data_IF_853401669691
#
_entry.id   IF_853401669691
#
_cell.length_a   1.000
_cell.length_b   1.000
_cell.length_c   1.000
_cell.angle_alpha   90.00
_cell.angle_beta   90.00
_cell.angle_gamma   90.00
#
_symmetry.space_group_name_H-M   'P 1'
#
loop_
_entity.id
_entity.type
_entity.pdbx_description
1 polymer ?
#
# COMPACT_ATOMS: atom_id res chain seq x y z
N UNK A 1 26.26 -15.23 25.48
CA UNK A 1 27.44 -14.31 24.46
C UNK A 1 25.76 -14.00 23.51
N UNK A 2 25.05 -12.88 23.32
CA UNK A 2 23.85 -12.62 22.46
C UNK A 2 24.47 -11.53 21.68
N UNK A 3 24.79 -11.86 20.39
CA UNK A 3 25.22 -11.16 19.09
C UNK A 3 24.48 -9.50 18.90
N UNK A 4 24.74 -8.78 19.53
CA UNK A 4 24.24 -7.40 18.90
C UNK A 4 24.48 -7.73 17.16
N UNK A 5 23.49 -8.06 16.50
CA UNK A 5 23.18 -7.76 15.28
C UNK A 5 23.28 -6.24 15.13
N UNK A 6 23.83 -5.92 13.92
CA UNK A 6 23.92 -4.62 13.40
C UNK A 6 22.54 -3.98 12.78
N UNK A 7 22.11 -3.47 13.66
CA UNK A 7 20.71 -2.93 13.34
C UNK A 7 20.44 -2.08 12.97
N UNK A 8 21.98 -1.15 12.73
CA UNK A 8 21.93 -0.08 11.90
C UNK A 8 21.74 0.06 10.31
N UNK A 9 21.80 -1.36 9.82
CA UNK A 9 22.22 -1.70 8.10
C UNK A 9 20.48 -1.75 7.93
N UNK A 10 19.82 -1.68 8.39
CA UNK A 10 18.31 -2.12 8.02
C UNK A 10 17.33 -0.82 8.37
N UNK A 11 18.28 0.16 8.45
CA UNK A 11 16.92 1.78 8.71
C UNK A 11 17.61 1.92 6.80
N UNK A 12 16.04 2.77 6.28
CA UNK A 12 16.50 3.01 5.47
C UNK A 12 15.61 4.62 5.21
N UNK A 13 15.11 4.70 6.27
CA UNK A 13 14.58 6.61 6.60
C UNK A 13 14.41 6.34 7.69
N UNK A 14 15.72 7.45 7.95
CA UNK A 14 16.08 8.15 9.58
C UNK A 14 15.46 9.23 9.88
N UNK A 15 14.88 9.88 10.81
CA UNK A 15 14.88 11.09 10.93
C UNK A 15 15.18 11.58 12.28
N UNK A 16 16.53 12.85 12.46
CA UNK A 16 16.67 13.26 13.58
C UNK A 16 16.14 14.60 14.13
N UNK A 17 15.68 14.83 15.23
CA UNK A 17 14.87 15.93 15.59
C UNK A 17 14.49 17.15 14.29
N UNK A 18 13.82 16.33 13.47
CA UNK A 18 13.72 16.88 12.13
C UNK A 18 12.19 17.81 12.41
N UNK A 19 11.94 18.88 11.96
CA UNK A 19 11.76 20.41 12.34
C UNK A 19 11.06 20.92 10.84
N UNK A 20 9.77 21.69 10.79
CA UNK A 20 9.51 22.50 9.66
C UNK A 20 9.03 23.66 10.18
N UNK A 21 9.25 24.91 10.37
CA UNK A 21 7.90 25.85 10.61
C UNK A 21 8.10 26.95 9.07
N UNK A 22 7.24 26.86 8.74
CA UNK A 22 6.64 27.93 7.41
C UNK A 22 6.17 29.64 8.00
N UNK A 23 7.14 29.73 7.26
CA UNK A 23 6.95 31.39 7.45
C UNK A 23 6.04 32.30 6.94
N UNK A 24 5.20 33.31 7.24
CA UNK A 24 5.18 34.29 6.38
C UNK A 24 5.70 35.33 5.74
N UNK A 25 5.33 35.91 5.20
CA UNK A 25 6.05 36.66 4.08
C UNK A 25 7.29 37.87 4.65
N UNK A 26 6.94 38.26 5.80
CA UNK A 26 7.74 38.89 6.42
C UNK A 26 8.64 38.03 7.27
N UNK A 27 8.92 36.34 7.17
CA UNK A 27 9.54 35.87 7.90
C UNK A 27 9.25 35.43 9.45
N UNK A 28 7.70 35.53 10.18
CA UNK A 28 7.83 35.44 11.03
C UNK A 28 7.12 34.22 10.78
N UNK A 29 7.60 32.98 12.18
CA UNK A 29 6.98 32.00 12.08
C UNK A 29 5.24 32.09 11.93
N UNK A 30 4.38 30.85 10.95
CA UNK A 30 3.80 31.04 10.55
C UNK A 30 2.61 29.73 11.27
N UNK A 31 3.49 28.75 10.88
CA UNK A 31 3.04 27.08 11.45
C UNK A 31 4.15 26.29 11.42
N UNK A 32 4.08 25.84 12.61
CA UNK A 32 5.05 24.63 13.10
C UNK A 32 4.54 23.50 12.25
N UNK A 33 4.75 23.31 11.29
CA UNK A 33 4.39 22.18 10.83
C UNK A 33 4.73 20.08 11.47
N UNK A 34 6.05 20.39 11.90
CA UNK A 34 6.75 19.28 12.57
C UNK A 34 7.47 19.73 13.32
N UNK A 35 7.47 19.47 14.82
CA UNK A 35 8.07 19.82 16.03
C UNK A 35 9.50 18.50 16.49
N UNK A 36 10.46 18.00 15.84
CA UNK A 36 11.35 17.16 16.98
C UNK A 36 10.88 15.78 16.17
N UNK A 37 10.48 15.25 14.80
CA UNK A 37 10.43 14.26 14.68
C UNK A 37 11.46 13.25 14.77
N UNK A 38 11.57 12.46 15.16
CA UNK A 38 12.34 11.16 15.47
C UNK A 38 11.59 10.11 14.78
N UNK A 39 12.10 9.23 14.00
CA UNK A 39 11.47 8.25 13.09
C UNK A 39 12.45 7.43 11.92
N UNK A 40 12.10 6.04 12.10
CA UNK A 40 12.76 4.98 11.57
C UNK A 40 11.98 4.62 10.83
N UNK A 41 12.13 3.96 9.60
CA UNK A 41 11.85 3.20 9.02
C UNK A 41 12.66 2.22 7.88
N UNK A 42 12.05 0.53 8.42
CA UNK A 42 13.43 0.01 8.33
C UNK A 42 12.66 -0.71 6.86
N UNK A 43 13.92 -1.35 6.46
CA UNK A 43 13.91 -2.31 5.39
C UNK A 43 12.97 -3.16 5.22
N UNK A 44 11.88 -3.41 3.84
CA UNK A 44 11.10 -4.33 3.99
C UNK A 44 9.91 -4.75 4.68
N UNK A 45 9.70 -3.26 5.37
CA UNK A 45 8.39 -3.30 6.12
C UNK A 45 7.39 -2.20 5.51
N UNK A 46 6.22 -2.66 5.92
CA UNK A 46 5.42 -1.31 5.12
C UNK A 46 4.92 -0.60 6.52
N UNK A 47 5.54 0.83 6.33
CA UNK A 47 5.41 1.77 7.35
C UNK A 47 4.67 2.85 7.25
N UNK A 48 3.23 2.62 8.52
CA UNK A 48 2.33 4.23 8.47
C UNK A 48 2.72 4.75 8.91
N UNK A 49 2.32 6.20 8.28
CA UNK A 49 2.05 7.66 8.73
C UNK A 49 0.95 7.99 9.18
N UNK A 50 0.45 8.23 9.91
CA UNK A 50 -0.91 7.85 10.65
C UNK A 50 -1.42 9.90 11.11
N UNK A 51 -2.41 10.19 10.63
CA UNK A 51 -3.21 11.39 11.28
C UNK A 51 -3.98 12.19 10.47
N UNK A 52 -4.65 13.16 11.42
CA UNK A 52 -5.37 13.77 10.55
C UNK A 52 -5.09 14.83 9.40
N UNK A 53 -5.77 15.65 8.70
CA UNK A 53 -5.22 16.96 7.74
C UNK A 53 -4.48 17.64 8.73
N UNK A 54 -3.32 18.02 7.74
CA UNK A 54 -2.85 19.45 8.83
C UNK A 54 -1.59 18.76 9.73
N UNK A 55 -1.74 17.34 10.27
CA UNK A 55 -0.93 16.96 11.48
C UNK A 55 0.81 16.67 11.10
N UNK A 56 0.96 17.35 9.65
CA UNK A 56 2.42 17.39 8.87
C UNK A 56 2.81 15.76 8.02
N UNK A 57 2.11 15.23 7.82
CA UNK A 57 2.49 14.06 6.68
C UNK A 57 3.16 14.39 5.72
N UNK A 58 1.85 15.18 4.75
CA UNK A 58 2.86 15.11 3.56
C UNK A 58 4.17 16.62 3.38
N UNK A 59 4.10 17.16 4.97
CA UNK A 59 5.44 17.74 5.13
C UNK A 59 6.50 17.04 5.59
N UNK A 60 6.66 15.25 5.90
CA UNK A 60 7.54 14.77 6.32
C UNK A 60 7.64 14.19 5.20
N UNK A 61 7.00 13.60 4.03
CA UNK A 61 6.74 12.73 2.96
C UNK A 61 8.27 13.78 2.11
N UNK A 62 7.46 14.99 1.81
CA UNK A 62 8.55 16.25 1.15
C UNK A 62 9.69 16.60 1.24
N UNK A 63 9.87 16.71 3.11
CA UNK A 63 11.14 16.69 3.24
C UNK A 63 11.93 15.43 3.00
N UNK A 64 11.37 13.94 3.48
CA UNK A 64 12.02 12.70 3.02
C UNK A 64 12.95 12.76 1.65
N UNK A 65 11.84 13.34 0.62
CA UNK A 65 11.93 13.16 -0.87
C UNK A 65 12.83 14.10 -1.16
N UNK A 66 13.32 15.38 -0.21
CA UNK A 66 13.94 16.53 -0.69
C UNK A 66 13.49 17.30 -1.54
N UNK A 67 12.42 17.24 -1.37
CA UNK A 67 11.15 18.73 -1.76
C UNK A 67 11.43 19.72 -1.01
N UNK A 68 11.36 19.59 0.02
CA UNK A 68 11.52 20.87 1.31
C UNK A 68 12.67 20.95 2.38
N UNK A 69 13.35 21.90 2.01
CA UNK A 69 14.23 21.65 3.61
C UNK A 69 13.78 21.89 4.54
N UNK A 70 14.54 21.31 5.94
CA UNK A 70 14.08 20.97 7.09
C UNK A 70 13.95 22.96 7.64
N UNK A 71 13.90 23.10 9.06
CA UNK A 71 14.14 24.24 9.60
C UNK A 71 15.14 24.20 10.45
N UNK A 72 15.00 22.98 11.31
CA UNK A 72 16.12 22.37 12.08
C UNK A 72 16.36 20.99 12.06
N UNK A 73 17.24 19.65 12.23
CA UNK A 73 17.27 18.56 12.36
C UNK A 73 17.54 18.35 11.16
N UNK A 74 17.78 16.97 10.71
CA UNK A 74 18.15 15.89 9.38
C UNK A 74 17.16 15.07 8.93
N UNK A 75 16.66 14.83 7.69
CA UNK A 75 16.39 13.43 7.56
C UNK A 75 17.32 12.61 6.51
N UNK A 76 17.52 11.34 6.73
CA UNK A 76 18.71 10.70 5.80
C UNK A 76 17.72 9.62 4.84
N UNK A 77 18.05 9.64 4.07
CA UNK A 77 17.30 7.82 3.23
C UNK A 77 18.48 7.14 2.29
N UNK A 78 18.70 5.95 2.62
CA UNK A 78 19.91 5.21 2.48
C UNK A 78 20.96 5.49 3.01
N UNK A 79 21.08 6.38 3.86
CA UNK A 79 22.52 6.87 4.63
C UNK A 79 22.80 8.07 4.37
N UNK A 80 22.33 8.55 3.26
CA UNK A 80 22.10 9.79 2.41
C UNK A 80 21.63 11.12 3.10
N UNK A 81 21.84 12.65 3.49
CA UNK A 81 21.18 13.52 3.65
C UNK A 81 19.92 13.52 2.58
N UNK A 82 18.53 13.59 3.14
CA UNK A 82 17.45 14.14 2.11
C UNK A 82 17.36 14.82 1.05
N UNK A 83 18.67 16.07 0.78
CA UNK A 83 18.90 16.67 0.15
C UNK A 83 19.57 15.75 -0.91
N UNK A 84 20.46 14.95 -0.63
CA UNK A 84 21.10 14.28 -1.87
C UNK A 84 20.17 14.14 -3.20
N UNK A 85 20.07 14.19 -4.17
CA UNK A 85 19.08 13.46 -5.59
C UNK A 85 19.41 12.55 -5.79
N UNK A 86 20.81 11.93 -5.71
CA UNK A 86 21.30 10.63 -6.27
C UNK A 86 20.46 9.63 -5.67
N UNK A 87 19.92 9.88 -4.61
CA UNK A 87 18.89 8.43 -3.88
C UNK A 87 17.62 8.32 -4.40
N UNK A 88 16.96 9.63 -5.10
CA UNK A 88 15.59 9.68 -5.89
C UNK A 88 15.74 8.76 -6.82
N UNK A 89 16.79 8.16 -7.70
CA UNK A 89 17.15 6.53 -8.56
C UNK A 89 16.07 5.48 -7.84
N UNK A 90 16.66 5.41 -6.78
CA UNK A 90 16.13 4.06 -5.36
C UNK A 90 14.86 4.51 -4.90
N UNK A 91 13.96 5.78 -5.26
CA UNK A 91 12.30 5.97 -4.36
C UNK A 91 11.54 5.95 -5.84
N UNK A 92 9.84 5.45 -5.60
CA UNK A 92 8.89 5.60 -6.47
C UNK A 92 8.06 6.50 -5.40
N UNK A 93 7.30 7.45 -5.97
CA UNK A 93 6.74 8.15 -5.50
C UNK A 93 5.63 8.43 -6.10
N UNK A 94 4.16 8.05 -4.94
CA UNK A 94 2.94 8.06 -5.93
C UNK A 94 2.58 9.25 -4.53
N UNK A 95 2.12 10.31 -5.20
CA UNK A 95 1.30 11.78 -4.48
C UNK A 95 -0.29 11.47 -4.78
N UNK A 96 -0.46 12.59 -3.43
CA UNK A 96 -2.13 12.13 -3.39
C UNK A 96 -3.08 12.70 -4.42
N UNK A 97 -2.39 13.63 -5.33
CA UNK A 97 -3.11 13.64 -6.53
C UNK A 97 -1.83 13.37 -7.58
N UNK A 98 -2.30 12.51 -8.47
CA UNK A 98 -1.32 12.09 -9.69
C UNK A 98 -1.58 13.31 -10.86
N UNK A 99 -0.56 13.72 -11.47
CA UNK A 99 -1.10 14.63 -12.65
C UNK A 99 -0.29 13.85 -13.77
N UNK A 100 -1.19 13.10 -14.32
CA UNK A 100 -0.62 12.04 -15.73
C UNK A 100 -1.33 12.82 -16.60
N UNK A 101 -0.51 13.13 -17.82
CA UNK A 101 -1.00 13.36 -18.87
C UNK A 101 -2.47 12.80 -19.45
N UNK A 102 -3.70 13.35 -19.28
CA UNK A 102 -4.85 12.54 -19.45
C UNK A 102 -5.34 12.26 -20.94
N UNK A 103 -3.99 12.46 -22.62
CA UNK A 103 -4.31 12.72 -23.27
C UNK A 103 -3.68 11.04 -24.08
N UNK A 104 -2.90 10.51 -23.01
CA UNK A 104 -1.67 9.84 -23.15
C UNK A 104 -2.34 8.42 -22.71
N UNK A 105 -1.91 7.52 -23.43
CA UNK A 105 -2.43 6.07 -22.57
C UNK A 105 -1.30 5.28 -21.75
N UNK A 106 -2.43 3.95 -21.35
CA UNK A 106 -1.11 3.43 -20.04
C UNK A 106 0.03 2.91 -20.66
N UNK A 107 0.41 2.39 -22.00
CA UNK A 107 1.47 1.77 -22.70
C UNK A 107 2.34 3.22 -22.64
N UNK A 108 1.42 4.63 -23.16
CA UNK A 108 2.63 5.39 -23.07
C UNK A 108 3.15 6.52 -21.79
N UNK A 109 2.45 6.04 -21.49
CA UNK A 109 2.55 7.45 -19.82
C UNK A 109 3.61 6.18 -18.95
N UNK A 110 3.93 5.39 -19.06
CA UNK A 110 4.84 4.49 -18.36
C UNK A 110 6.02 4.31 -19.41
N UNK A 111 6.08 4.01 -20.86
CA UNK A 111 7.20 4.75 -22.01
C UNK A 111 7.76 6.27 -21.52
N UNK A 112 7.05 6.95 -21.17
CA UNK A 112 7.27 8.31 -21.48
C UNK A 112 8.25 8.71 -20.03
N UNK A 113 8.01 7.64 -18.75
CA UNK A 113 8.48 7.62 -17.48
C UNK A 113 9.93 6.92 -18.19
N UNK A 114 9.66 6.03 -18.40
CA UNK A 114 11.05 4.91 -18.52
C UNK A 114 12.10 5.80 -19.23
N UNK A 115 11.62 6.04 -20.18
CA UNK A 115 12.71 7.46 -20.99
C UNK A 115 13.07 8.72 -19.81
N UNK A 116 12.47 8.99 -18.92
CA UNK A 116 12.84 10.28 -18.24
C UNK A 116 14.31 9.15 -17.44
N UNK A 117 14.32 7.83 -16.88
CA UNK A 117 14.88 7.18 -16.50
C UNK A 117 16.37 6.53 -17.58
N UNK A 118 16.48 7.43 -18.36
CA UNK A 118 16.86 6.73 -19.61
C UNK A 118 16.99 5.42 -19.68
N UNK A 119 16.28 4.28 -19.47
CA UNK A 119 15.76 2.84 -19.64
C UNK A 119 16.26 2.67 -21.06
N UNK A 120 16.92 1.74 -21.70
CA UNK A 120 17.10 1.24 -22.77
C UNK A 120 15.71 0.88 -23.65
N UNK A 121 15.72 0.91 -24.39
CA UNK A 121 14.03 0.48 -24.99
C UNK A 121 13.94 -0.83 -24.72
N UNK A 122 14.39 -2.10 -25.04
CA UNK A 122 14.26 -3.31 -24.70
C UNK A 122 13.83 -3.39 -23.19
N UNK A 123 14.23 -3.09 -22.19
CA UNK A 123 14.21 -3.02 -21.19
C UNK A 123 13.09 -2.37 -20.36
N UNK A 124 12.72 -1.25 -21.17
CA UNK A 124 11.34 -0.16 -21.17
C UNK A 124 10.40 -0.96 -21.38
N UNK A 125 10.39 -1.39 -22.93
CA UNK A 125 8.98 -2.54 -23.18
C UNK A 125 8.81 -4.02 -22.37
N UNK A 126 9.92 -4.11 -21.79
CA UNK A 126 9.51 -5.76 -20.96
C UNK A 126 8.70 -4.46 -19.36
N UNK A 127 9.65 -3.41 -19.42
CA UNK A 127 8.82 -3.11 -17.80
C UNK A 127 7.59 -2.54 -17.79
N UNK A 128 7.34 -1.77 -18.69
CA UNK A 128 5.46 -1.40 -19.26
C UNK A 128 4.90 -2.73 -18.83
N UNK A 129 5.27 -3.76 -19.95
CA UNK A 129 4.17 -4.82 -19.90
C UNK A 129 4.32 -5.15 -18.55
N UNK A 130 5.28 -5.58 -17.63
CA UNK A 130 5.53 -6.39 -16.20
C UNK A 130 4.11 -5.65 -15.38
N UNK A 131 4.77 -4.15 -15.28
CA UNK A 131 4.37 -3.34 -14.74
C UNK A 131 2.32 -2.88 -15.18
N UNK A 132 1.90 -3.05 -16.53
CA UNK A 132 0.52 -3.24 -16.22
C UNK A 132 -0.17 -4.47 -16.57
N UNK A 133 0.92 -5.43 -16.26
CA UNK A 133 0.41 -6.68 -15.85
C UNK A 133 -0.34 -6.80 -14.20
N UNK A 134 0.83 -6.01 -13.93
CA UNK A 134 1.23 -5.86 -12.15
C UNK A 134 0.05 -5.05 -11.46
N UNK A 135 -0.67 -3.98 -12.03
CA UNK A 135 -1.97 -3.58 -11.49
C UNK A 135 -3.00 -3.85 -12.52
N UNK A 136 -3.06 -4.99 -12.90
CA UNK A 136 -4.70 -5.62 -13.53
C UNK A 136 -5.20 -4.54 -14.25
N UNK A 137 -4.49 -4.31 -15.97
CA UNK A 137 -4.99 -2.97 -16.63
C UNK A 137 -4.87 -3.41 -18.11
N UNK A 138 -4.60 -4.15 -18.03
CA UNK A 138 -4.10 -5.36 -19.61
C UNK A 138 -5.42 -4.37 -20.44
N UNK A 139 -6.59 -5.23 -20.15
CA UNK A 139 -7.46 -4.65 -20.66
C UNK A 139 -7.70 -3.23 -21.49
N UNK A 140 -7.58 -2.72 -20.76
CA UNK A 140 -7.79 -0.85 -20.84
C UNK A 140 -5.93 0.07 -21.42
N UNK A 141 -5.22 -0.69 -21.42
CA UNK A 141 -3.83 -0.36 -21.74
C UNK A 141 -3.95 0.82 -22.69
N UNK A 142 -4.85 0.86 -23.86
CA UNK A 142 -4.55 0.98 -25.30
C UNK A 142 -5.61 2.57 -24.90
N UNK A 143 -6.60 2.69 -24.11
CA UNK A 143 -7.50 3.63 -23.55
C UNK A 143 -6.77 4.97 -23.10
N UNK A 144 -7.47 6.10 -23.58
CA UNK A 144 -6.93 7.61 -23.25
C UNK A 144 -6.85 7.08 -21.60
N UNK A 145 -5.99 7.52 -21.02
CA UNK A 145 -6.49 8.35 -19.25
C UNK A 145 -7.30 8.90 -18.33
N UNK A 146 -7.63 9.83 -19.87
CA UNK A 146 -9.29 10.79 -19.36
C UNK A 146 -10.52 9.58 -19.54
N UNK A 147 -10.53 8.62 -20.13
CA UNK A 147 -11.23 7.69 -19.99
C UNK A 147 -11.45 6.98 -18.78
N UNK A 148 -10.66 6.79 -18.07
CA UNK A 148 -10.45 6.51 -16.67
C UNK A 148 -10.75 6.45 -15.45
N UNK A 149 -11.23 5.82 -14.65
CA UNK A 149 -11.33 5.58 -13.71
C UNK A 149 -10.81 6.29 -12.43
N UNK A 150 -11.41 6.72 -11.19
CA UNK A 150 -10.12 7.31 -10.52
C UNK A 150 -9.53 5.73 -9.91
N UNK A 151 -9.53 4.67 -9.30
CA UNK A 151 -9.28 3.61 -9.22
C UNK A 151 -7.90 3.04 -10.24
N UNK A 152 -8.67 3.40 -11.54
CA UNK A 152 -7.50 3.13 -12.52
C UNK A 152 -6.47 4.49 -12.54
N UNK A 153 -6.90 5.17 -12.60
CA UNK A 153 -5.96 6.71 -12.40
C UNK A 153 -5.13 5.90 -11.23
N UNK A 154 -5.37 5.94 -9.99
CA UNK A 154 -4.50 5.75 -9.17
C UNK A 154 -3.44 4.32 -9.16
N UNK A 155 -4.13 3.98 -10.11
CA UNK A 155 -3.11 1.81 -10.29
C UNK A 155 -1.91 2.94 -11.13
N UNK A 156 -2.23 3.39 -12.29
CA UNK A 156 -1.14 3.85 -13.84
C UNK A 156 -0.35 5.06 -12.62
N UNK A 157 -0.85 5.80 -11.79
CA UNK A 157 -0.08 6.45 -11.10
C UNK A 157 0.95 5.61 -10.33
N UNK A 158 0.70 4.45 -9.59
CA UNK A 158 1.31 3.84 -8.81
C UNK A 158 2.54 3.03 -9.86
N UNK A 159 1.97 2.39 -11.10
CA UNK A 159 2.78 1.79 -11.59
C UNK A 159 4.05 3.09 -12.33
N UNK A 160 3.75 4.22 -12.45
CA UNK A 160 4.68 5.24 -12.76
C UNK A 160 5.58 5.25 -11.32
N UNK A 161 5.14 5.28 -9.97
CA UNK A 161 6.09 5.19 -9.19
C UNK A 161 6.88 4.07 -9.61
N UNK A 162 6.63 2.80 -9.69
CA UNK A 162 7.25 1.60 -9.63
C UNK A 162 8.24 1.67 -11.08
N UNK A 163 8.11 2.70 -11.47
CA UNK A 163 8.99 2.26 -13.31
C UNK A 163 10.43 2.15 -13.13
N UNK A 164 11.42 2.82 -11.72
CA UNK A 164 12.52 2.53 -11.81
C UNK A 164 12.93 1.37 -10.81
N UNK A 165 12.03 0.41 -10.25
CA UNK A 165 12.23 -0.72 -9.78
C UNK A 165 12.82 -0.34 -8.56
N UNK A 166 12.07 0.71 -7.68
CA UNK A 166 12.65 1.74 -6.67
C UNK A 166 12.73 0.32 -5.38
N UNK A 167 13.72 0.72 -4.42
CA UNK A 167 13.46 -0.13 -3.38
C UNK A 167 11.88 0.62 -2.18
N UNK A 168 12.16 1.87 -2.12
CA UNK A 168 11.43 2.38 -1.28
C UNK A 168 10.49 3.02 -2.31
N UNK A 169 8.94 2.77 -1.85
CA UNK A 169 7.82 3.29 -2.17
C UNK A 169 7.57 4.48 -1.04
N UNK A 170 7.21 5.53 -1.70
CA UNK A 170 6.26 6.71 -0.64
C UNK A 170 5.18 6.67 -1.17
N UNK A 171 3.62 6.77 -0.65
CA UNK A 171 2.29 6.48 -0.96
C UNK A 171 1.68 7.46 0.07
N UNK A 172 1.23 8.50 -0.77
CA UNK A 172 0.62 9.65 0.05
C UNK A 172 -1.15 9.23 -0.48
N UNK A 173 -1.76 9.45 0.80
CA UNK A 173 -3.36 9.23 0.68
C UNK A 173 -3.40 7.97 -0.33
N UNK A 174 -2.81 6.74 -0.46
CA UNK A 174 -2.84 5.83 -1.75
C UNK A 174 -4.48 5.20 -2.03
N UNK A 175 -5.38 4.82 -1.04
CA UNK A 175 -6.70 4.65 -1.41
C UNK A 175 -7.85 5.74 -1.19
N UNK A 176 -7.44 6.59 -1.48
CA UNK A 176 -8.27 7.94 -1.16
C UNK A 176 -9.21 8.31 -2.28
N UNK A 177 -10.80 7.84 -2.02
CA UNK A 177 -12.06 8.34 -2.90
C UNK A 177 -11.65 7.36 -3.90
N UNK A 178 -11.22 5.65 -3.70
CA UNK A 178 -11.50 4.60 -4.20
C UNK A 178 -13.13 4.13 -3.60
N UNK A 179 -13.60 2.78 -4.48
CA UNK A 179 -14.24 2.62 -3.72
C UNK A 179 -14.09 1.55 -2.99
N UNK A 180 -14.70 0.48 -1.83
CA UNK A 180 -14.55 -0.53 -1.44
C UNK A 180 -13.78 -1.55 -1.92
N UNK A 181 -13.74 -1.96 -3.08
CA UNK A 181 -13.60 -2.74 -4.15
C UNK A 181 -12.00 -2.54 -4.83
N UNK A 182 -11.26 -0.77 -4.87
CA UNK A 182 -10.71 -0.19 -5.60
C UNK A 182 -9.37 -0.25 -4.15
N UNK A 183 -10.28 -0.36 -3.38
CA UNK A 183 -9.43 0.36 -1.60
C UNK A 183 -8.63 -1.49 -1.41
N UNK A 184 -9.31 -2.25 -1.56
CA UNK A 184 -8.93 -3.61 -1.26
C UNK A 184 -8.18 -3.93 -2.31
N UNK A 185 -8.35 -3.77 -3.35
CA UNK A 185 -7.52 -4.59 -4.80
C UNK A 185 -5.98 -3.54 -4.53
N UNK A 186 -6.12 -1.97 -3.96
CA UNK A 186 -5.01 -1.34 -3.65
C UNK A 186 -4.14 -2.06 -2.52
N UNK A 187 -4.90 -2.31 -1.61
CA UNK A 187 -4.44 -2.45 0.04
C UNK A 187 -3.48 -4.26 -0.88
N UNK A 188 -3.89 -4.68 -1.41
CA UNK A 188 -3.67 -6.02 -1.98
C UNK A 188 -2.19 -6.09 -2.96
N UNK A 189 -1.93 -5.23 -3.41
CA UNK A 189 -0.93 -4.64 -4.20
C UNK A 189 0.53 -4.06 -3.77
N UNK A 190 -0.19 -3.55 -2.54
CA UNK A 190 0.73 -2.67 -1.32
C UNK A 190 1.54 -3.94 -0.46
N UNK A 191 0.61 -4.66 0.07
CA UNK A 191 0.91 -6.01 0.62
C UNK A 191 2.22 -7.02 -0.44
N UNK A 192 1.63 -7.06 -1.34
CA UNK A 192 2.21 -7.82 -2.51
C UNK A 192 3.54 -6.78 -3.44
N UNK A 193 4.13 -5.61 -3.19
CA UNK A 193 5.14 -5.19 -3.37
C UNK A 193 6.32 -5.50 -1.96
N UNK A 194 5.56 -5.54 -0.86
CA UNK A 194 6.21 -5.75 0.66
C UNK A 194 6.98 -7.01 0.71
N UNK A 195 6.07 -7.89 -0.13
CA UNK A 195 6.42 -9.35 -0.38
C UNK A 195 7.53 -10.03 -1.06
N UNK A 196 7.37 -9.15 -2.64
CA UNK A 196 8.64 -9.00 -3.23
C UNK A 196 10.08 -7.79 -2.85
N UNK A 197 9.99 -7.57 -1.27
CA UNK A 197 11.18 -6.92 -0.71
C UNK A 197 11.38 -5.77 -0.66
N UNK A 198 10.26 -4.57 -1.36
CA UNK A 198 10.45 -3.63 -1.23
C UNK A 198 9.68 -3.07 -0.10
N UNK A 199 10.42 -1.97 0.12
CA UNK A 199 10.00 -0.84 1.84
C UNK A 199 8.84 0.06 0.84
N UNK A 200 7.79 0.50 2.25
CA UNK A 200 7.21 0.94 1.60
C UNK A 200 6.41 2.54 2.86
N UNK A 201 6.73 3.29 2.83
CA UNK A 201 6.57 4.29 3.79
C UNK A 201 4.99 4.91 3.01
N UNK A 202 3.89 4.48 4.18
CA UNK A 202 2.69 5.31 3.31
C UNK A 202 1.92 6.34 4.33
N UNK A 203 1.20 7.01 3.71
CA UNK A 203 0.41 8.14 4.63
C UNK A 203 -0.97 7.94 4.49
N UNK A 204 -1.74 8.07 5.88
CA UNK A 204 -2.81 7.70 5.20
C UNK A 204 -3.53 8.66 6.82
N UNK A 205 -4.99 9.20 6.30
CA UNK A 205 -5.71 9.61 7.56
C UNK A 205 -7.01 8.59 7.93
N UNK A 206 -6.79 7.44 7.32
CA UNK A 206 -7.83 5.95 7.09
C UNK A 206 -6.64 5.01 8.14
N UNK A 207 -7.95 5.08 9.81
CA UNK A 207 -7.18 4.05 10.67
C UNK A 207 -7.43 2.55 9.61
N UNK A 208 -8.50 2.34 9.35
CA UNK A 208 -8.39 0.94 8.70
C UNK A 208 -7.79 0.47 7.70
N UNK A 209 -7.38 1.27 6.92
CA UNK A 209 -6.38 1.40 5.84
C UNK A 209 -4.88 1.00 6.25
N UNK A 210 -4.62 1.54 7.14
CA UNK A 210 -3.24 1.43 8.24
C UNK A 210 -3.11 0.38 8.54
N UNK A 211 -4.13 -0.46 9.27
CA UNK A 211 -4.18 -1.47 10.33
C UNK A 211 -4.43 -3.02 9.46
N UNK A 212 -4.43 -2.35 8.39
CA UNK A 212 -4.47 -3.87 7.34
C UNK A 212 -3.37 -4.29 6.73
N UNK A 213 -2.71 -3.20 6.59
CA UNK A 213 -1.87 -3.38 5.55
C UNK A 213 0.02 -3.02 6.52
N UNK A 214 -0.38 -2.07 7.29
CA UNK A 214 1.04 -1.96 7.86
C UNK A 214 1.65 -2.54 8.80
N UNK A 215 2.79 -2.92 8.67
CA UNK A 215 3.33 -3.46 9.58
C UNK A 215 3.75 -2.92 11.19
N UNK A 216 4.24 -1.47 10.65
CA UNK A 216 4.80 -0.63 12.04
C UNK A 216 3.84 1.06 11.61
N UNK A 217 3.43 1.74 12.74
CA UNK A 217 3.09 3.08 12.40
C UNK A 217 3.41 4.40 13.47
N UNK A 218 3.55 5.21 12.98
CA UNK A 218 3.89 6.56 13.45
C UNK A 218 2.22 7.51 13.80
N UNK A 219 2.22 7.82 14.18
CA UNK A 219 0.56 8.72 15.13
C UNK A 219 1.66 10.25 15.14
N UNK A 220 0.63 11.04 14.31
CA UNK A 220 1.21 12.47 13.84
C UNK A 220 -0.16 13.58 14.40
N UNK A 221 0.20 14.12 15.33
CA UNK A 221 -0.80 15.60 15.79
C UNK A 221 -0.03 17.04 16.14
N UNK A 222 -0.94 17.67 15.44
CA UNK A 222 -0.12 18.84 15.16
C UNK A 222 1.27 18.95 14.93
N UNK A 223 2.04 17.90 14.24
CA UNK A 223 3.27 18.01 13.80
C UNK A 223 4.28 17.36 14.72
N UNK A 224 3.55 17.07 16.00
CA UNK A 224 4.25 16.21 17.02
C UNK A 224 4.24 14.73 16.79
N UNK A 225 5.35 13.93 16.63
CA UNK A 225 4.47 12.36 17.05
C UNK A 225 4.13 12.41 18.82
N UNK A 226 3.17 11.21 18.29
CA UNK A 226 2.62 10.91 19.26
C UNK A 226 2.44 9.41 19.86
N UNK A 227 2.93 8.45 19.17
CA UNK A 227 2.90 7.25 19.22
C UNK A 227 3.76 6.52 18.00
N UNK A 228 4.57 5.91 18.31
CA UNK A 228 5.20 5.06 17.36
C UNK A 228 5.66 3.39 17.54
N UNK A 229 4.86 2.26 17.31
CA UNK A 229 4.89 1.00 16.87
C UNK A 229 4.59 -0.07 16.10
N UNK A 230 4.76 -1.53 16.54
CA UNK A 230 3.82 -2.09 15.76
C UNK A 230 2.43 -2.21 15.99
N UNK A 231 1.89 -2.42 14.74
CA UNK A 231 0.36 -2.51 14.91
C UNK A 231 -0.41 -3.44 15.59
N UNK A 232 0.16 -4.54 15.93
CA UNK A 232 0.07 -5.31 17.14
C UNK A 232 -0.02 -4.90 18.22
N UNK A 233 1.27 -4.34 18.49
CA UNK A 233 1.62 -3.74 19.96
C UNK A 233 0.60 -3.06 20.59
N UNK A 234 0.25 -1.55 19.35
CA UNK A 234 -0.77 -0.31 20.00
C UNK A 234 -1.79 -1.25 19.73
N UNK A 235 -2.33 -1.85 19.45
CA UNK A 235 -3.63 -1.81 19.35
C UNK A 235 -4.43 -3.11 20.24
N UNK A 236 -3.29 -3.50 20.97
CA UNK A 236 -3.08 -5.11 21.76
C UNK A 236 -3.82 -4.02 23.45
N UNK A 237 -5.22 -4.70 23.54
CA UNK A 237 -5.66 -4.38 25.07
C UNK A 237 -5.12 -5.57 25.78
N UNK A 238 -4.35 -4.98 26.63
CA UNK A 238 -3.27 -6.04 27.66
C UNK A 238 -3.98 -6.78 28.50
N UNK A 239 -5.39 -6.70 29.35
CA UNK A 239 -6.45 -7.02 29.95
C UNK A 239 -7.16 -7.54 29.44
N UNK A 240 -7.68 -8.40 28.16
CA UNK A 240 -8.61 -8.79 27.73
C UNK A 240 -7.80 -10.10 26.91
N UNK A 241 -8.30 -11.09 27.05
CA UNK A 241 -7.90 -12.27 26.21
C UNK A 241 -9.66 -12.62 25.34
N UNK A 242 -9.30 -12.64 23.96
CA UNK A 242 -10.17 -12.60 23.08
C UNK A 242 -10.32 -14.17 22.85
N UNK A 243 -11.15 -14.92 22.47
CA UNK A 243 -10.81 -16.43 22.23
C UNK A 243 -12.21 -16.92 21.35
N UNK A 244 -11.72 -17.29 20.12
CA UNK A 244 -13.05 -17.18 18.42
C UNK A 244 -12.61 -18.98 18.66
N UNK A 245 -13.42 -19.61 18.75
CA UNK A 245 -14.35 -20.84 18.54
C UNK A 245 -15.59 -21.09 17.82
N UNK A 246 -15.23 -21.99 16.61
CA UNK A 246 -16.18 -22.78 15.73
C UNK A 246 -16.72 -23.79 16.47
N UNK A 247 -18.60 -23.73 16.22
CA UNK A 247 -19.03 -25.23 16.80
C UNK A 247 -19.03 -25.54 18.39
N UNK A 248 -19.07 -24.52 19.06
CA UNK A 248 -19.43 -24.59 20.49
C UNK A 248 -21.02 -25.19 21.05
N UNK A 249 -20.76 -26.32 21.45
CA UNK A 249 -22.27 -26.29 21.81
C UNK A 249 -22.55 -25.44 23.29
N UNK A 250 -23.92 -24.92 23.54
CA UNK A 250 -24.64 -24.45 24.56
C UNK A 250 -23.94 -24.88 26.23
N UNK A 251 -23.58 -26.24 26.05
CA UNK A 251 -22.79 -26.97 27.59
C UNK A 251 -21.58 -26.37 27.39
N UNK A 252 -20.95 -26.44 26.61
CA UNK A 252 -19.40 -25.92 26.29
C UNK A 252 -19.72 -24.85 26.85
N UNK A 253 -20.48 -23.44 26.18
CA UNK A 253 -20.28 -21.94 26.84
C UNK A 253 -20.38 -22.01 27.97
N UNK A 254 -21.72 -22.64 28.58
CA UNK A 254 -21.74 -22.72 29.91
C UNK A 254 -20.79 -23.20 31.07
N UNK A 255 -19.91 -24.16 30.29
CA UNK A 255 -18.75 -24.45 31.18
C UNK A 255 -17.28 -23.44 30.91
N UNK A 256 -17.50 -22.46 30.12
CA UNK A 256 -16.37 -21.82 29.68
C UNK A 256 -16.68 -20.59 30.71
N UNK A 257 -18.04 -20.33 30.71
CA UNK A 257 -18.55 -18.69 31.57
C UNK A 257 -18.32 -19.16 33.26
N UNK A 258 -18.46 -20.64 33.89
CA UNK A 258 -18.25 -21.29 34.60
C UNK A 258 -16.65 -21.15 34.90
N UNK A 259 -15.67 -21.21 34.33
CA UNK A 259 -14.18 -21.47 34.14
C UNK A 259 -14.05 -19.81 34.70
N UNK A 260 -14.40 -19.24 33.57
CA UNK A 260 -14.06 -18.18 33.92
C UNK A 260 -14.54 -16.84 35.29
N UNK A 261 -15.72 -17.14 35.45
CA UNK A 261 -16.19 -16.79 37.00
C UNK A 261 -15.20 -17.43 38.09
N UNK A 262 -14.35 -18.76 38.24
CA UNK A 262 -14.68 -19.41 38.48
C UNK A 262 -12.29 -18.65 39.33
N UNK A 263 -12.34 -18.52 38.31
CA UNK A 263 -10.60 -17.40 38.25
C UNK A 263 -11.04 -15.97 38.31
N UNK A 264 -12.11 -15.94 38.90
CA UNK A 264 -11.84 -14.12 39.76
C UNK A 264 -12.05 -13.18 37.97
N UNK A 265 -11.75 -13.62 36.98
CA UNK A 265 -12.07 -12.92 35.61
C UNK A 265 -13.51 -12.21 35.51
N UNK A 266 -13.84 -11.13 34.89
CA UNK A 266 -14.68 -10.82 34.52
C UNK A 266 -15.01 -11.24 32.44
N UNK A 267 -16.03 -11.68 32.52
CA UNK A 267 -16.17 -11.81 30.97
C UNK A 267 -17.24 -10.68 30.65
N UNK A 268 -16.25 -10.34 29.76
CA UNK A 268 -16.75 -8.65 28.81
C UNK A 268 -17.63 -9.32 27.77
N UNK A 269 -17.79 -10.45 27.24
CA UNK A 269 -18.99 -10.75 26.23
C UNK A 269 -18.13 -11.94 25.70
N UNK A 270 -19.10 -13.09 25.33
CA UNK A 270 -19.44 -14.03 24.52
C UNK A 270 -20.85 -14.17 23.28
N UNK A 271 -20.33 -13.42 22.09
CA UNK A 271 -21.01 -13.29 21.37
C UNK A 271 -20.79 -13.82 19.89
N UNK A 272 -21.71 -13.89 18.89
CA UNK A 272 -20.99 -14.57 17.47
C UNK A 272 -20.46 -13.20 17.12
N UNK A 273 -19.59 -13.35 16.06
CA UNK A 273 -18.44 -12.44 15.93
C UNK A 273 -19.31 -11.74 14.21
N UNK A 274 -19.54 -10.35 14.46
CA UNK A 274 -20.05 -9.65 13.26
C UNK A 274 -19.36 -9.54 12.24
N UNK A 275 -19.87 -9.43 11.10
CA UNK A 275 -18.63 -9.26 9.85
C UNK A 275 -19.10 -7.38 9.49
N UNK A 276 -18.28 -6.77 9.05
CA UNK A 276 -18.56 -5.64 8.66
C UNK A 276 -19.00 -5.41 7.26
N UNK A 277 -19.54 -3.84 7.38
CA UNK A 277 -20.37 -3.80 6.01
C UNK A 277 -19.80 -3.93 4.84
N UNK A 278 -18.86 -3.82 4.76
CA UNK A 278 -17.16 -3.82 3.98
C UNK A 278 -17.10 -5.48 3.47
N UNK A 279 -16.73 -5.95 3.95
CA UNK A 279 -16.75 -7.41 3.86
C UNK A 279 -17.58 -8.25 3.60
N UNK A 280 -18.95 -7.67 3.85
CA UNK A 280 -20.25 -8.29 3.43
C UNK A 280 -20.89 -8.14 1.86
N UNK A 281 -20.26 -6.72 1.55
CA UNK A 281 -20.32 -5.91 0.16
C UNK A 281 -19.17 -6.49 -0.64
N UNK A 282 -18.03 -7.36 -0.14
CA UNK A 282 -16.88 -7.62 -0.68
C UNK A 282 -17.66 -9.05 -1.32
N UNK A 283 -18.07 -9.74 -0.16
CA UNK A 283 -19.04 -10.99 -0.60
C UNK A 283 -19.64 -11.29 -1.29
N UNK A 284 -20.86 -10.08 -1.64
CA UNK A 284 -21.93 -10.26 -2.86
C UNK A 284 -21.12 -9.91 -3.51
N UNK A 285 -20.45 -9.09 -4.02
CA UNK A 285 -19.59 -8.29 -5.42
C UNK A 285 -18.67 -9.75 -5.80
N UNK A 286 -18.14 -10.43 -4.78
CA UNK A 286 -17.40 -11.41 -5.32
C UNK A 286 -18.39 -12.74 -5.83
N UNK A 287 -19.55 -13.16 -5.45
CA UNK A 287 -20.34 -14.04 -5.85
C UNK A 287 -20.88 -13.51 -7.34
N UNK A 288 -21.30 -12.09 -7.48
CA UNK A 288 -21.52 -11.96 -8.24
C UNK A 288 -20.87 -11.49 -9.25
N UNK A 289 -20.82 -12.14 -10.22
CA UNK A 289 -19.70 -12.47 -11.58
C UNK A 289 -19.39 -10.78 -12.16
N UNK A 290 -20.52 -10.16 -11.86
CA UNK A 290 -20.32 -8.26 -12.54
C UNK A 290 -19.58 -7.26 -11.93
N UNK A 291 -18.45 -7.47 -12.16
CA UNK A 291 -17.72 -6.40 -11.72
C UNK A 291 -17.94 -5.04 -12.56
N UNK A 292 -18.21 -3.96 -12.26
CA UNK A 292 -18.65 -2.76 -12.97
C UNK A 292 -17.42 -2.96 -13.99
N UNK A 293 -17.27 -2.61 -15.42
CA UNK A 293 -16.58 -2.67 -16.21
C UNK A 293 -15.99 -3.93 -16.69
N UNK A 294 -16.23 -4.69 -16.25
CA UNK A 294 -15.79 -6.00 -16.92
C UNK A 294 -16.76 -6.78 -17.95
N UNK A 295 -16.09 -6.83 -19.37
CA UNK A 295 -17.06 -6.89 -20.25
C UNK A 295 -16.85 -8.24 -20.68
N UNK A 296 -18.28 -8.85 -20.76
CA UNK A 296 -18.07 -10.28 -20.62
C UNK A 296 -17.86 -10.75 -21.92
N UNK A 297 -17.40 -10.15 -22.86
CA UNK A 297 -16.55 -11.15 -24.34
C UNK A 297 -15.28 -12.07 -24.03
N UNK A 298 -14.97 -11.81 -22.34
CA UNK A 298 -14.03 -12.46 -21.89
C UNK A 298 -14.20 -14.18 -22.02
N UNK A 299 -15.31 -14.19 -21.36
CA UNK A 299 -15.64 -15.85 -21.33
C UNK A 299 -15.98 -16.50 -22.42
N UNK A 300 -16.28 -15.79 -23.50
CA UNK A 300 -16.50 -16.63 -25.26
C UNK A 300 -15.48 -16.73 -25.71
N UNK A 301 -14.15 -16.16 -25.47
CA UNK A 301 -12.83 -16.77 -26.51
C UNK A 301 -12.07 -17.34 -25.10
N UNK A 302 -12.34 -18.02 -23.83
CA UNK A 302 -11.73 -19.34 -23.53
C UNK A 302 -12.24 -20.46 -23.92
N UNK A 303 -13.69 -20.47 -23.94
CA UNK A 303 -14.46 -21.69 -24.22
C UNK A 303 -14.74 -21.93 -25.86
N UNK A 304 -13.50 -21.48 -26.76
CA UNK A 304 -13.42 -21.66 -28.13
C UNK A 304 -11.89 -22.11 -28.25
N UNK A 305 -11.39 -22.67 -27.75
CA UNK A 305 -10.52 -23.60 -28.18
C UNK A 305 -10.97 -24.95 -28.72
N UNK A 306 -10.26 -25.15 -30.25
CA UNK A 306 -11.31 -26.23 -31.17
C UNK A 306 -10.60 -27.47 -30.96
N UNK A 307 -11.56 -28.44 -30.64
CA UNK A 307 -10.66 -29.76 -30.43
C UNK A 307 -10.27 -29.73 -31.11
N UNK A 308 -8.76 -30.27 -31.13
CA UNK A 308 -8.19 -31.40 -32.50
C UNK A 308 -8.60 -32.37 -32.26
N UNK A 309 -9.67 -32.95 -33.49
CA UNK A 309 -9.78 -34.10 -33.49
C UNK A 309 -9.11 -35.00 -34.30
N UNK A 310 -8.50 -35.92 -33.42
CA UNK A 310 -7.77 -37.26 -33.63
C UNK A 310 -8.04 -37.87 -34.70
N UNK A 311 -8.01 -37.49 -36.07
CA UNK A 311 -8.66 -38.97 -36.97
C UNK A 311 -8.02 -40.12 -36.92
N UNK A 312 -8.11 -40.97 -36.54
CA UNK A 312 -7.59 -41.99 -36.87
C UNK A 312 -7.03 -42.39 -38.02
N UNK A 313 -5.90 -42.85 -38.15
CA UNK A 313 -5.45 -43.85 -39.07
C UNK A 313 -5.58 -45.44 -38.84
N UNK A 314 -6.71 -45.57 -39.67
CA UNK A 314 -6.94 -46.90 -39.96
C UNK A 314 -7.45 -46.86 -41.28
N UNK A 315 -6.49 -47.71 -41.99
CA UNK A 315 -6.96 -48.72 -43.53
C UNK A 315 -6.24 -48.68 -44.68
N UNK A 316 -5.60 -48.66 -45.00
CA UNK A 316 -4.80 -48.92 -46.83
C UNK A 316 -3.81 -50.44 -46.64
N UNK A 317 -4.52 -51.55 -46.21
CA UNK A 317 -4.01 -52.71 -46.69
C UNK A 317 -5.13 -53.45 -47.39
N UNK A 318 -5.24 -53.78 -48.65
CA UNK A 318 -6.04 -54.58 -50.00
C UNK A 318 -6.37 -54.04 -51.01
N UNK A 319 -5.21 -53.71 -52.04
CA UNK A 319 -5.35 -54.24 -53.04
C UNK A 319 -4.76 -53.68 -54.53
#
# INVERSE_FOLDING_TARGET
>A
MSTKVDDKKDVIIETRNLSKVYKDFWGRPKVNALVSLDLEVRRGEIFGLLGPNGSGKSTTIKLILGLLFPTSGQALVFDKDASDVSKNERIGYLPEESYLYKFLNAEETLDFYGRLFNMSAGRRKQRVRDLIKLIDIEWAKRRQLKEYSKGMTRRIGLAQALINDPELIVLDEPTTGLDPIGTREMKDLIVRLRDQGKTILMCSHLLADVQDVCDRIAILHQGELKEMGAVENLLSVRDITQIQAKGLSDDAQQQIRKIIEGDQADLVSMENPTTTLEDLFLGIVRDSKARPGYNRKRERDQDSEPEVQEASAQSADQS
#
